data_IF_634517492071
#
_entry.id   IF_634517492071
#
_cell.length_a   1.000
_cell.length_b   1.000
_cell.length_c   1.000
_cell.angle_alpha   90.00
_cell.angle_beta   90.00
_cell.angle_gamma   90.00
#
_symmetry.space_group_name_H-M   'P 1'
#
loop_
_entity.id
_entity.type
_entity.pdbx_description
1 polymer ?
#
# COMPACT_ATOMS: atom_id res chain seq x y z
N UNK A 1 -6.97 17.41 17.84
CA UNK A 1 -5.97 16.50 18.07
C UNK A 1 -6.14 15.18 17.88
N UNK A 2 -6.01 14.47 17.19
CA UNK A 2 -6.23 12.92 17.15
C UNK A 2 -5.57 12.17 18.72
N UNK A 3 -6.50 10.72 18.65
CA UNK A 3 -6.23 10.31 20.50
C UNK A 3 -5.06 9.10 20.03
N UNK A 4 -5.03 8.50 19.05
CA UNK A 4 -4.36 7.60 18.55
C UNK A 4 -4.07 7.60 17.40
N UNK A 5 -2.96 7.15 16.76
CA UNK A 5 -2.51 6.79 15.18
C UNK A 5 -1.96 5.11 15.06
N UNK A 6 -2.68 5.51 13.30
CA UNK A 6 -1.82 3.96 12.80
C UNK A 6 -0.82 4.10 11.71
N UNK A 7 0.09 3.67 12.16
CA UNK A 7 1.29 3.74 11.17
C UNK A 7 1.15 2.48 10.10
N UNK A 8 1.05 2.71 8.82
CA UNK A 8 0.89 1.73 8.22
C UNK A 8 2.43 1.70 7.24
N UNK A 9 3.34 0.53 7.37
CA UNK A 9 4.88 0.57 7.04
C UNK A 9 4.56 -0.50 6.00
N UNK A 10 5.44 -0.07 4.92
CA UNK A 10 5.09 -1.47 3.61
C UNK A 10 6.83 -1.22 3.39
N UNK A 11 7.18 -2.35 2.96
CA UNK A 11 8.92 -2.91 2.23
C UNK A 11 8.95 -1.27 1.18
N UNK A 12 10.17 -0.72 1.70
CA UNK A 12 10.42 0.45 1.06
C UNK A 12 10.82 0.24 -0.79
N UNK A 13 11.40 -0.94 -0.94
CA UNK A 13 11.58 -1.23 -2.34
C UNK A 13 10.02 -1.11 -3.14
N UNK A 14 9.49 -2.35 -2.45
CA UNK A 14 7.55 -2.56 -3.08
C UNK A 14 6.95 -0.79 -3.01
N UNK A 15 7.27 -0.01 -2.03
CA UNK A 15 6.47 1.16 -2.00
C UNK A 15 6.42 2.06 -2.74
N UNK A 16 8.16 2.15 -2.96
CA UNK A 16 8.39 2.52 -4.30
C UNK A 16 8.32 2.78 -5.68
N UNK A 17 8.28 1.39 -5.94
CA UNK A 17 7.97 1.12 -6.94
C UNK A 17 6.29 1.21 -7.39
N UNK A 18 6.00 0.87 -6.41
CA UNK A 18 4.37 1.11 -6.56
C UNK A 18 3.87 2.91 -6.88
N UNK A 19 4.87 3.77 -6.39
CA UNK A 19 4.72 5.03 -6.40
C UNK A 19 4.77 5.72 -7.64
N UNK A 20 6.18 5.12 -7.89
CA UNK A 20 6.62 5.21 -9.60
C UNK A 20 5.67 5.05 -10.97
N UNK A 21 4.84 3.43 -10.70
CA UNK A 21 3.98 3.01 -11.25
C UNK A 21 2.87 4.45 -11.05
N UNK A 22 2.56 4.41 -9.97
CA UNK A 22 0.97 5.54 -9.99
C UNK A 22 1.31 6.70 -10.50
N UNK A 23 2.58 7.59 -10.19
CA UNK A 23 2.92 9.05 -11.03
C UNK A 23 3.23 8.92 -12.45
N UNK A 24 4.07 8.12 -12.44
CA UNK A 24 4.68 8.05 -14.03
C UNK A 24 4.17 7.18 -15.77
N UNK A 25 3.74 5.94 -14.77
CA UNK A 25 2.93 5.09 -15.48
C UNK A 25 4.24 4.37 -16.38
N UNK A 26 5.52 4.52 -15.78
CA UNK A 26 7.23 4.12 -16.57
C UNK A 26 7.85 5.09 -17.30
N UNK A 27 7.31 6.43 -16.91
CA UNK A 27 8.04 7.46 -18.01
C UNK A 27 9.23 8.35 -17.42
N UNK A 28 9.86 7.98 -16.40
CA UNK A 28 11.03 8.55 -15.82
C UNK A 28 12.12 8.26 -15.75
N UNK A 29 13.43 8.85 -15.74
CA UNK A 29 14.44 7.92 -15.14
C UNK A 29 14.49 7.41 -13.92
N UNK A 30 14.35 6.19 -13.34
CA UNK A 30 13.81 5.10 -12.28
C UNK A 30 15.15 5.81 -10.84
N UNK A 31 16.12 6.30 -11.26
CA UNK A 31 17.13 6.36 -10.60
C UNK A 31 17.12 7.53 -9.23
N UNK A 32 16.86 8.73 -9.92
CA UNK A 32 16.84 9.99 -9.33
C UNK A 32 15.25 9.86 -8.69
N UNK A 33 13.83 9.36 -9.35
CA UNK A 33 13.36 9.15 -8.35
C UNK A 33 13.14 7.99 -6.83
N UNK A 34 13.96 7.17 -7.48
CA UNK A 34 14.46 5.49 -6.31
C UNK A 34 14.91 7.12 -4.61
N UNK A 35 15.90 7.19 -5.32
CA UNK A 35 16.60 8.16 -4.51
C UNK A 35 15.91 8.90 -3.67
N UNK A 36 15.06 9.79 -4.45
CA UNK A 36 14.23 11.03 -3.43
C UNK A 36 13.30 10.52 -2.90
N UNK A 37 12.21 9.36 -3.66
CA UNK A 37 11.52 8.87 -2.65
C UNK A 37 11.85 7.65 -1.54
N UNK A 38 12.91 7.60 -1.53
CA UNK A 38 14.09 6.40 -0.52
C UNK A 38 14.12 7.49 0.97
N UNK A 39 14.68 8.54 0.66
CA UNK A 39 14.84 9.68 1.48
C UNK A 39 13.46 9.91 1.88
N UNK A 40 12.09 10.42 1.42
CA UNK A 40 10.92 10.70 1.87
C UNK A 40 10.43 9.56 2.84
N UNK A 41 10.33 8.31 2.30
CA UNK A 41 9.77 7.29 3.33
C UNK A 41 10.57 7.15 4.20
N UNK A 42 12.09 6.93 3.86
CA UNK A 42 12.80 6.90 5.38
C UNK A 42 12.21 8.02 6.36
N UNK A 43 12.72 9.46 5.88
CA UNK A 43 12.01 10.62 6.79
C UNK A 43 10.64 10.53 7.60
N UNK A 44 9.45 9.95 6.99
CA UNK A 44 8.15 10.12 7.20
C UNK A 44 7.83 8.84 8.15
N UNK A 45 8.57 7.51 7.88
CA UNK A 45 8.04 6.61 9.01
C UNK A 45 9.16 6.28 10.03
N UNK A 46 10.48 7.60 10.13
CA UNK A 46 10.84 7.99 11.31
C UNK A 46 10.54 8.87 12.50
N UNK A 47 9.60 9.43 11.59
CA UNK A 47 8.95 11.23 11.94
C UNK A 47 8.11 10.66 12.25
N UNK A 48 7.01 10.09 12.36
CA UNK A 48 5.90 9.98 12.93
C UNK A 48 5.94 9.25 14.56
N UNK A 49 6.60 8.06 15.23
CA UNK A 49 7.28 7.60 16.69
C UNK A 49 8.46 8.67 17.20
N UNK A 50 9.31 9.06 16.31
CA UNK A 50 9.46 10.63 17.20
C UNK A 50 8.40 11.93 17.60
N UNK A 51 8.14 11.93 16.74
CA UNK A 51 6.89 13.50 16.93
C UNK A 51 5.36 13.01 17.05
N UNK A 52 4.73 11.97 17.37
CA UNK A 52 3.15 11.80 17.44
C UNK A 52 3.25 11.55 19.14
N UNK A 53 3.11 12.15 19.88
CA UNK A 53 3.58 12.29 21.54
C UNK A 53 2.31 11.01 22.10
N UNK A 54 1.43 10.41 20.98
CA UNK A 54 0.31 9.60 21.74
C UNK A 54 0.17 8.47 21.01
N UNK A 55 -0.37 7.03 21.78
CA UNK A 55 -0.38 5.95 20.85
C UNK A 55 -0.31 5.80 19.69
N UNK A 56 0.58 4.65 19.01
CA UNK A 56 1.07 4.72 17.97
C UNK A 56 0.70 3.37 17.81
N UNK A 57 0.43 2.91 16.56
CA UNK A 57 0.42 1.11 16.50
C UNK A 57 1.34 1.42 14.85
N UNK A 58 2.22 0.66 15.14
CA UNK A 58 2.82 0.47 13.76
C UNK A 58 2.10 -0.60 12.96
N UNK A 59 1.92 -0.83 12.04
CA UNK A 59 1.23 -2.32 11.36
C UNK A 59 2.04 -2.12 9.68
N UNK A 60 2.76 -3.56 9.48
CA UNK A 60 3.13 -3.81 8.38
C UNK A 60 1.89 -3.83 7.54
N UNK A 61 2.48 -3.94 5.89
CA UNK A 61 1.10 -4.38 4.92
C UNK A 61 2.08 -5.88 4.96
N UNK A 62 2.51 -6.74 4.54
CA UNK A 62 2.99 -7.24 4.94
C UNK A 62 2.47 -8.49 5.81
N UNK A 63 2.16 -8.10 7.08
CA UNK A 63 1.32 -9.01 8.10
C UNK A 63 -0.32 -8.97 7.69
N UNK A 64 -0.45 -7.63 6.87
CA UNK A 64 -1.69 -7.59 6.43
C UNK A 64 -2.12 -8.24 4.91
N UNK A 65 -1.29 -8.88 4.44
CA UNK A 65 -1.05 -9.74 3.26
C UNK A 65 -1.09 -11.25 4.36
N UNK A 66 -0.53 -11.41 4.86
CA UNK A 66 -0.75 -12.62 5.91
C UNK A 66 -1.99 -13.06 6.70
N UNK A 67 -2.25 -11.75 7.70
CA UNK A 67 -3.12 -12.50 8.38
C UNK A 67 -4.16 -11.30 8.53
N UNK A 68 -4.55 -10.78 7.32
CA UNK A 68 -5.58 -9.66 7.45
C UNK A 68 -6.60 -9.60 8.59
N UNK A 69 -7.45 -10.87 8.77
CA UNK A 69 -8.60 -10.77 10.04
C UNK A 69 -7.52 -10.21 11.05
N UNK A 70 -6.34 -11.17 11.64
CA UNK A 70 -6.15 -11.23 12.68
C UNK A 70 -5.51 -9.36 12.80
N UNK A 71 -4.89 -8.97 11.90
CA UNK A 71 -4.14 -7.73 12.28
C UNK A 71 -5.37 -6.63 11.96
N UNK A 72 -6.22 -6.53 11.42
CA UNK A 72 -7.59 -5.84 11.72
C UNK A 72 -8.08 -5.69 12.97
N UNK A 73 -8.35 -6.88 13.67
CA UNK A 73 -8.70 -7.19 14.87
C UNK A 73 -7.77 -6.40 16.01
N UNK A 74 -6.53 -6.73 16.08
CA UNK A 74 -5.34 -5.71 16.90
C UNK A 74 -5.62 -4.42 16.19
N UNK A 75 -6.53 -4.14 15.38
CA UNK A 75 -6.02 -2.70 14.80
C UNK A 75 -7.33 -2.07 15.90
N UNK A 76 -8.52 -3.06 15.52
CA UNK A 76 -9.92 -2.75 15.91
C UNK A 76 -9.61 -2.58 17.66
N UNK A 77 -8.84 -3.40 18.24
CA UNK A 77 -8.39 -2.93 19.98
C UNK A 77 -7.68 -1.82 20.71
N UNK A 78 -6.72 -2.03 19.65
CA UNK A 78 -5.69 -0.71 19.70
C UNK A 78 -6.59 0.38 19.13
N UNK A 79 -7.97 0.98 18.49
CA UNK A 79 -8.69 1.53 18.35
C UNK A 79 -9.70 1.98 19.44
N UNK A 80 -9.92 0.78 20.19
CA UNK A 80 -10.94 0.53 21.33
C UNK A 80 -12.20 0.88 20.63
N UNK A 81 -12.41 0.36 19.78
CA UNK A 81 -13.75 -0.12 19.14
C UNK A 81 -13.97 -1.27 18.76
N UNK A 82 -15.17 -1.28 18.64
CA UNK A 82 -15.89 -2.95 19.36
C UNK A 82 -16.07 -3.36 18.15
N UNK A 83 -15.27 -5.08 18.22
CA UNK A 83 -15.49 -6.20 17.18
C UNK A 83 -16.67 -6.34 16.36
N UNK A 84 -17.34 -5.83 15.77
CA UNK A 84 -18.58 -6.95 14.97
C UNK A 84 -18.42 -7.70 14.04
N UNK A 85 -18.52 -9.24 14.66
CA UNK A 85 -18.10 -9.98 13.51
C UNK A 85 -18.53 -10.61 12.53
N UNK A 86 -19.50 -9.43 11.95
CA UNK A 86 -20.56 -9.74 10.65
C UNK A 86 -19.44 -8.36 9.88
N UNK A 87 -19.21 -7.44 10.51
CA UNK A 87 -18.55 -6.25 9.76
C UNK A 87 -17.09 -6.88 9.45
N UNK A 88 -16.30 -7.53 10.57
CA UNK A 88 -14.85 -7.98 10.41
C UNK A 88 -15.22 -8.95 8.88
N UNK A 89 -15.71 -9.49 9.20
CA UNK A 89 -15.59 -10.88 7.97
C UNK A 89 -15.95 -10.29 6.68
N UNK A 90 -17.48 -9.15 6.58
CA UNK A 90 -17.61 -8.43 5.29
C UNK A 90 -16.51 -7.91 5.04
N UNK A 91 -15.39 -6.98 5.84
CA UNK A 91 -14.27 -6.20 5.37
C UNK A 91 -13.00 -7.40 5.30
N UNK A 92 -12.83 -8.53 5.10
CA UNK A 92 -11.84 -9.38 5.06
C UNK A 92 -12.26 -10.57 3.50
N UNK A 93 -13.56 -10.47 3.39
CA UNK A 93 -14.22 -10.93 2.37
C UNK A 93 -14.03 -10.27 1.20
N UNK A 94 -14.09 -8.85 1.18
CA UNK A 94 -13.88 -7.89 0.37
C UNK A 94 -11.85 -6.94 0.10
N UNK A 95 -11.29 -8.06 1.06
CA UNK A 95 -9.76 -7.70 0.83
C UNK A 95 -9.15 -7.09 -0.72
N UNK A 96 -9.92 -7.66 -1.55
CA UNK A 96 -9.43 -7.51 -2.91
C UNK A 96 -10.55 -6.75 -3.76
N UNK A 97 -10.80 -5.13 -3.73
CA UNK A 97 -11.60 -4.20 -4.36
C UNK A 97 -11.88 -4.23 -6.00
N UNK A 98 -12.26 -3.73 -6.28
CA UNK A 98 -12.59 -3.73 -7.90
C UNK A 98 -11.28 -2.54 -8.80
N UNK A 99 -10.35 -2.45 -7.78
CA UNK A 99 -9.44 -1.56 -8.22
C UNK A 99 -8.32 -2.01 -9.65
N UNK A 100 -8.44 -3.65 -9.62
CA UNK A 100 -7.63 -3.82 -10.61
C UNK A 100 -8.15 -3.63 -11.84
N UNK A 101 -7.96 -3.41 -13.22
CA UNK A 101 -8.23 -2.84 -14.75
C UNK A 101 -8.73 -3.97 -14.88
N UNK A 102 -10.45 -4.00 -15.30
CA UNK A 102 -10.31 -5.08 -16.27
C UNK A 102 -9.19 -5.64 -17.26
N UNK A 103 -8.80 -6.53 -17.57
CA UNK A 103 -8.24 -6.83 -18.72
C UNK A 103 -8.95 -6.47 -20.15
N UNK A 104 -8.43 -5.53 -20.73
CA UNK A 104 -9.24 -5.91 -22.16
C UNK A 104 -8.56 -6.90 -23.03
N UNK A 105 -9.79 -6.98 -23.64
CA UNK A 105 -9.20 -8.50 -25.06
C UNK A 105 -8.69 -7.63 -26.18
N UNK A 106 -8.65 -5.44 -26.21
CA UNK A 106 -7.78 -5.00 -27.26
C UNK A 106 -6.43 -5.46 -27.42
N UNK A 107 -6.02 -6.01 -28.14
CA UNK A 107 -4.59 -5.47 -28.63
C UNK A 107 -4.37 -4.63 -29.60
N UNK A 108 -3.21 -3.82 -28.00
CA UNK A 108 -2.87 -2.45 -28.74
C UNK A 108 -1.86 -2.78 -29.88
N UNK A 109 -1.45 -3.77 -30.34
CA UNK A 109 -0.02 -3.70 -31.41
C UNK A 109 -1.03 -3.98 -32.69
N UNK A 110 -0.40 -3.19 -33.95
CA UNK A 110 -0.59 -3.55 -34.84
C UNK A 110 0.47 -4.54 -35.71
N UNK A 111 -0.11 -5.74 -36.91
CA UNK A 111 0.94 -6.33 -37.21
C UNK A 111 2.23 -6.23 -37.80
N UNK A 112 2.67 -4.56 -37.88
CA UNK A 112 3.71 -4.12 -38.42
C UNK A 112 4.48 -4.15 -37.26
N UNK A 113 3.75 -4.16 -35.88
CA UNK A 113 4.61 -3.45 -34.71
C UNK A 113 4.71 -5.29 -33.94
N UNK A 114 4.07 -6.27 -34.32
CA UNK A 114 4.38 -7.75 -33.03
C UNK A 114 5.38 -8.58 -34.19
N UNK A 115 5.34 -7.90 -35.76
CA UNK A 115 6.98 -8.10 -36.24
C UNK A 115 7.84 -7.82 -35.65
N UNK A 116 8.36 -7.13 -34.69
CA UNK A 116 9.20 -6.26 -34.69
C UNK A 116 9.81 -6.65 -32.58
N UNK A 117 8.77 -7.45 -31.80
CA UNK A 117 9.08 -8.28 -31.01
C UNK A 117 9.47 -9.80 -30.89
N UNK A 118 10.96 -9.49 -31.51
CA UNK A 118 11.91 -10.93 -31.28
C UNK A 118 12.85 -10.20 -30.71
#
# INVERSE_FOLDING_TARGET
MFDRAILLVRDPQEAILSEFHRQYAGHIVWKEFVKENLKLWTEFNLMWPRKFPKPLKIVFYEDLLINLKGSLEEILLFLHWPIERKLLSCAVRKQKGVFKRKKNSFDPYSEKMKINVK
#
